data_IF_838987115661
#
_entry.id   IF_838987115661
#
_cell.length_a   1.000
_cell.length_b   1.000
_cell.length_c   1.000
_cell.angle_alpha   90.00
_cell.angle_beta   90.00
_cell.angle_gamma   90.00
#
_symmetry.space_group_name_H-M   'P 1'
#
loop_
_entity.id
_entity.type
_entity.pdbx_description
1 polymer ?
#
# COMPACT_ATOMS: atom_id res chain seq x y z
N UNK A 1 17.59 6.56 -21.24
CA UNK A 1 18.69 7.78 -21.52
C UNK A 1 19.42 8.07 -20.35
N UNK A 2 20.90 8.50 -20.48
CA UNK A 2 21.34 9.07 -19.68
C UNK A 2 21.41 10.00 -19.08
N UNK A 3 21.12 10.25 -17.75
CA UNK A 3 21.00 11.48 -16.60
C UNK A 3 22.15 12.35 -16.87
N UNK A 4 22.03 13.61 -17.44
CA UNK A 4 22.94 14.49 -17.65
C UNK A 4 22.95 15.45 -16.61
N UNK A 5 23.84 15.51 -15.32
CA UNK A 5 23.46 16.62 -14.17
C UNK A 5 23.88 17.53 -14.71
N UNK A 6 23.24 18.44 -13.83
CA UNK A 6 23.70 20.34 -14.31
C UNK A 6 24.62 20.36 -12.90
N UNK A 7 25.50 21.72 -13.37
CA UNK A 7 26.46 22.07 -12.10
C UNK A 7 25.97 22.03 -10.54
N UNK A 8 24.62 22.43 -10.77
CA UNK A 8 23.75 22.61 -9.68
C UNK A 8 23.50 21.52 -9.17
N UNK A 9 23.22 20.20 -9.96
CA UNK A 9 22.64 19.32 -9.12
C UNK A 9 23.90 18.28 -9.00
N UNK A 10 25.43 18.61 -9.19
CA UNK A 10 26.18 17.84 -8.92
C UNK A 10 26.85 18.65 -7.52
N UNK A 11 26.13 20.12 -7.54
CA UNK A 11 26.54 20.33 -6.32
C UNK A 11 25.83 19.54 -5.11
N UNK A 12 24.61 19.60 -5.56
CA UNK A 12 23.55 19.50 -4.27
C UNK A 12 23.82 17.97 -3.65
N UNK A 13 24.12 17.00 -4.93
CA UNK A 13 25.12 15.52 -4.67
C UNK A 13 26.30 15.55 -3.73
N UNK A 14 27.54 16.16 -4.18
CA UNK A 14 28.51 16.44 -3.33
C UNK A 14 28.23 17.30 -2.12
N UNK A 15 27.29 17.94 -1.89
CA UNK A 15 26.29 18.70 -0.19
C UNK A 15 26.37 17.47 0.44
N UNK A 16 25.09 16.39 -0.08
CA UNK A 16 24.43 15.55 0.68
C UNK A 16 25.64 14.39 0.89
N UNK A 17 27.04 14.37 0.36
CA UNK A 17 27.70 12.80 0.33
C UNK A 17 27.85 13.09 2.33
N UNK A 18 27.63 13.80 2.69
CA UNK A 18 28.41 13.65 4.59
C UNK A 18 26.23 13.63 5.03
N UNK A 19 25.72 13.21 4.39
CA UNK A 19 24.71 13.10 5.12
C UNK A 19 22.83 13.68 4.87
N UNK A 20 22.69 13.22 5.41
CA UNK A 20 20.56 13.58 4.72
C UNK A 20 20.75 15.21 6.05
N UNK A 21 20.26 16.43 4.41
CA UNK A 21 20.14 17.20 5.18
C UNK A 21 18.84 18.03 4.55
N UNK A 22 18.33 19.38 5.18
CA UNK A 22 17.30 19.91 4.67
C UNK A 22 17.34 21.02 3.49
N UNK A 23 16.55 20.82 2.73
CA UNK A 23 16.62 21.84 1.61
C UNK A 23 16.76 23.29 1.95
N UNK A 24 16.33 23.83 3.38
CA UNK A 24 16.53 24.77 3.27
C UNK A 24 18.33 24.90 3.47
N UNK A 25 19.14 24.24 4.22
CA UNK A 25 20.18 24.07 4.42
C UNK A 25 20.71 24.03 3.67
N UNK A 26 20.62 23.24 2.14
CA UNK A 26 21.19 23.43 1.20
C UNK A 26 21.41 24.70 0.35
N UNK A 27 19.74 25.02 0.29
CA UNK A 27 19.70 26.56 -0.54
C UNK A 27 20.87 27.46 0.15
N UNK A 28 20.84 27.30 1.61
CA UNK A 28 21.70 28.32 2.22
C UNK A 28 23.01 28.52 1.95
N UNK A 29 24.05 27.09 1.76
CA UNK A 29 25.05 26.48 0.92
C UNK A 29 25.13 26.82 0.34
N UNK A 30 24.28 26.22 -0.95
CA UNK A 30 24.37 26.48 -2.49
C UNK A 30 24.01 28.03 -2.74
N UNK A 31 23.91 29.18 -2.16
CA UNK A 31 22.87 30.82 -2.28
C UNK A 31 22.31 30.25 -3.50
N UNK A 32 21.26 29.17 -3.74
CA UNK A 32 20.90 29.27 -4.80
C UNK A 32 18.97 28.30 -4.50
N UNK A 33 18.65 28.68 -5.05
CA UNK A 33 16.86 28.09 -5.15
C UNK A 33 17.88 26.61 -5.67
N UNK A 34 16.80 25.52 -5.21
CA UNK A 34 17.16 24.27 -5.58
C UNK A 34 16.19 23.37 -5.62
N UNK A 35 14.95 23.69 -5.45
CA UNK A 35 13.51 22.88 -4.72
C UNK A 35 13.25 22.30 -6.44
N UNK A 36 13.46 22.43 -7.55
CA UNK A 36 13.56 21.82 -8.97
C UNK A 36 14.34 20.73 -8.95
N UNK A 37 15.67 21.39 -9.17
CA UNK A 37 16.47 20.33 -9.09
C UNK A 37 16.64 18.96 -8.44
N UNK A 38 16.15 19.48 -6.53
CA UNK A 38 15.48 18.22 -5.84
C UNK A 38 15.22 16.93 -6.65
N UNK A 39 13.75 17.75 -6.87
CA UNK A 39 12.90 16.98 -8.12
C UNK A 39 13.36 15.79 -9.22
N UNK A 40 14.09 16.80 -9.90
CA UNK A 40 14.53 16.11 -11.06
C UNK A 40 15.79 15.23 -10.74
N UNK A 41 16.57 15.20 -9.41
CA UNK A 41 17.32 14.28 -8.88
C UNK A 41 16.39 12.84 -7.93
N UNK A 42 15.19 13.69 -7.80
CA UNK A 42 14.49 12.70 -7.15
C UNK A 42 14.13 11.75 -8.12
N UNK A 43 13.44 12.23 -9.15
CA UNK A 43 12.83 11.39 -10.18
C UNK A 43 14.05 10.45 -10.93
N UNK A 44 14.79 11.09 -11.16
CA UNK A 44 16.61 10.48 -11.35
C UNK A 44 16.86 9.12 -10.47
N UNK A 45 16.20 9.03 -9.20
CA UNK A 45 16.62 7.98 -8.32
C UNK A 45 18.14 8.17 -7.77
N UNK A 46 18.43 9.50 -7.73
CA UNK A 46 19.36 10.24 -7.33
C UNK A 46 19.61 10.09 -5.83
N UNK A 47 18.60 10.84 -5.21
CA UNK A 47 18.28 11.15 -3.73
C UNK A 47 17.23 10.61 -3.31
N UNK A 48 16.75 10.95 -2.02
CA UNK A 48 15.36 9.58 -1.51
C UNK A 48 15.22 11.34 -0.19
N UNK A 49 14.19 11.24 0.29
CA UNK A 49 13.67 11.89 1.42
C UNK A 49 12.36 11.58 1.98
N UNK A 50 12.86 11.90 3.82
CA UNK A 50 12.73 10.69 5.07
C UNK A 50 11.11 10.96 5.61
N UNK A 51 10.40 12.44 4.40
CA UNK A 51 9.21 12.48 4.43
C UNK A 51 8.18 12.39 3.37
N UNK A 52 7.22 11.64 3.50
CA UNK A 52 6.08 11.66 2.45
C UNK A 52 5.18 13.22 2.33
N UNK A 53 6.01 14.22 2.83
CA UNK A 53 5.20 15.27 3.09
C UNK A 53 5.77 16.17 1.89
N UNK A 54 6.85 16.04 1.09
CA UNK A 54 7.47 16.24 -0.08
C UNK A 54 6.68 15.72 -1.15
N UNK A 55 6.43 14.72 -1.06
CA UNK A 55 5.38 13.94 -2.08
C UNK A 55 4.25 14.23 -2.11
N UNK A 56 3.54 14.61 -1.01
CA UNK A 56 2.25 14.51 -1.03
C UNK A 56 1.99 16.53 -1.35
N UNK A 57 2.77 17.29 -0.78
CA UNK A 57 3.14 18.91 -1.38
C UNK A 57 2.88 18.89 -3.26
N UNK A 58 3.65 17.74 -3.73
CA UNK A 58 3.72 18.32 -5.36
C UNK A 58 2.28 17.79 -6.15
N UNK A 59 1.19 16.49 -5.44
CA UNK A 59 0.31 16.21 -5.68
C UNK A 59 -0.46 16.89 -5.78
N UNK A 60 -0.34 18.42 -4.85
CA UNK A 60 -1.49 19.53 -4.88
C UNK A 60 -2.81 18.94 -3.46
N UNK A 61 -2.10 18.37 -2.79
CA UNK A 61 -2.02 17.42 -0.70
C UNK A 61 -2.23 18.69 -0.56
N UNK A 62 -2.79 19.81 -0.21
CA UNK A 62 -2.85 20.72 1.06
C UNK A 62 -3.86 20.15 1.56
N UNK A 63 -3.01 19.59 2.22
CA UNK A 63 -3.44 18.98 3.44
C UNK A 63 -2.99 19.94 4.66
N UNK A 64 -4.00 21.09 4.80
CA UNK A 64 -3.89 21.89 5.85
C UNK A 64 -3.64 21.15 7.06
N UNK A 65 -2.40 20.71 7.55
CA UNK A 65 -2.56 20.48 8.39
C UNK A 65 -3.01 21.34 9.87
N UNK A 66 -4.49 20.67 10.46
CA UNK A 66 -5.41 21.32 11.13
C UNK A 66 -4.35 21.58 12.03
N UNK A 67 -3.78 23.21 12.69
CA UNK A 67 -3.26 23.23 13.57
C UNK A 67 -4.94 23.11 14.62
N UNK A 68 -4.70 22.26 15.60
CA UNK A 68 -5.48 22.38 16.87
C UNK A 68 -6.12 24.26 16.74
N UNK A 69 -7.50 24.19 16.28
CA UNK A 69 -8.33 25.02 16.96
C UNK A 69 -8.48 25.41 17.91
N UNK A 70 -7.91 26.52 18.92
CA UNK A 70 -7.86 26.50 20.12
C UNK A 70 -9.59 27.60 19.68
N UNK A 71 -10.70 27.29 20.85
CA UNK A 71 -11.46 28.05 20.25
C UNK A 71 -11.50 29.60 20.92
N UNK A 72 -11.34 30.28 19.86
CA UNK A 72 -11.84 31.55 20.48
C UNK A 72 -13.34 32.05 20.42
N UNK A 73 -13.77 33.11 21.45
CA UNK A 73 -14.73 33.52 21.88
C UNK A 73 -15.31 34.33 20.69
N UNK A 74 -16.83 34.03 20.20
CA UNK A 74 -17.05 34.78 18.31
C UNK A 74 -17.47 36.15 19.05
N UNK A 75 -17.12 37.25 18.96
CA UNK A 75 -17.22 38.63 18.20
C UNK A 75 -17.36 38.76 16.94
N UNK A 76 -18.57 38.81 16.27
CA UNK A 76 -18.91 38.83 15.23
C UNK A 76 -18.21 40.26 14.00
N UNK A 77 -17.39 40.03 13.01
CA UNK A 77 -16.87 41.69 12.31
C UNK A 77 -17.52 41.15 10.81
N UNK A 78 -18.02 41.81 10.12
CA UNK A 78 -18.46 41.54 8.65
C UNK A 78 -17.39 41.03 7.90
N UNK A 79 -17.71 40.56 6.45
CA UNK A 79 -17.31 39.69 5.59
C UNK A 79 -16.31 40.73 4.90
N UNK A 80 -14.86 41.17 5.15
CA UNK A 80 -14.03 41.78 4.26
C UNK A 80 -13.65 40.65 3.14
N UNK A 81 -13.54 40.47 1.56
CA UNK A 81 -12.88 39.60 0.99
C UNK A 81 -11.65 39.61 0.95
N UNK A 82 -11.27 38.03 1.41
CA UNK A 82 -9.91 37.65 1.77
C UNK A 82 -9.28 37.24 0.63
N UNK A 83 -8.74 38.49 -0.05
CA UNK A 83 -7.73 37.73 -1.18
C UNK A 83 -6.84 37.10 -0.49
N UNK A 84 -6.82 35.69 -1.40
CA UNK A 84 -5.59 34.50 -0.95
C UNK A 84 -4.59 35.04 -1.72
N UNK A 85 -3.87 35.89 -0.08
CA UNK A 85 -2.17 35.66 -0.27
C UNK A 85 -1.82 34.15 -0.66
N UNK A 86 -1.63 33.85 -1.36
CA UNK A 86 -0.30 32.76 -1.68
C UNK A 86 0.64 33.30 -1.37
N UNK A 87 0.76 33.08 0.25
CA UNK A 87 2.49 32.77 0.66
C UNK A 87 3.40 31.90 0.26
N UNK A 88 4.58 32.38 0.58
CA UNK A 88 5.76 31.53 -0.14
C UNK A 88 5.36 29.96 0.35
N UNK A 89 5.34 28.88 -0.92
CA UNK A 89 4.92 27.74 -0.49
C UNK A 89 6.04 26.97 0.46
N UNK A 90 5.98 27.08 1.60
CA UNK A 90 6.77 25.83 2.65
C UNK A 90 7.13 25.02 2.21
N UNK A 91 8.69 25.08 2.25
CA UNK A 91 9.47 24.15 1.68
C UNK A 91 8.71 22.60 1.94
N UNK A 92 8.95 21.78 1.22
CA UNK A 92 8.76 20.54 1.50
C UNK A 92 9.43 19.64 2.73
N UNK A 93 8.70 19.37 4.11
CA UNK A 93 9.58 18.99 5.28
C UNK A 93 9.86 17.83 5.20
N UNK A 94 11.21 17.67 5.45
CA UNK A 94 11.96 16.20 5.79
C UNK A 94 13.22 16.66 4.90
N UNK A 95 13.96 15.99 4.81
CA UNK A 95 15.50 15.09 5.08
C UNK A 95 15.77 14.70 3.85
N UNK A 96 16.70 15.33 2.81
CA UNK A 96 16.94 14.76 1.26
C UNK A 96 18.24 14.03 1.76
N UNK A 97 18.78 12.84 1.22
CA UNK A 97 19.25 12.04 1.53
C UNK A 97 20.07 11.22 0.40
N UNK A 98 21.16 10.83 -0.14
CA UNK A 98 21.89 10.15 -1.38
C UNK A 98 20.88 8.57 -1.86
N UNK A 99 20.86 8.28 -2.21
CA UNK A 99 20.25 6.83 -2.89
C UNK A 99 21.73 6.01 -3.07
N UNK A 100 21.84 4.66 -3.06
CA UNK A 100 22.54 3.55 -2.53
C UNK A 100 22.97 4.12 -4.46
N UNK A 101 24.15 3.97 -4.82
CA UNK A 101 24.43 3.60 -6.43
C UNK A 101 23.74 2.16 -6.50
N UNK A 102 22.88 2.23 -7.82
CA UNK A 102 22.52 0.83 -8.29
C UNK A 102 23.57 -0.23 -8.74
N UNK A 103 23.00 -1.81 -8.86
CA UNK A 103 24.01 -2.57 -9.02
C UNK A 103 24.11 -2.30 -10.72
N UNK A 104 25.23 -1.81 -11.28
CA UNK A 104 25.46 -2.13 -12.51
C UNK A 104 25.38 -3.14 -13.27
N UNK A 105 25.94 -4.20 -12.81
CA UNK A 105 26.08 -5.37 -13.55
C UNK A 105 24.38 -6.23 -13.66
N UNK A 106 23.67 -6.41 -14.54
CA UNK A 106 22.53 -7.05 -14.71
C UNK A 106 22.52 -8.44 -14.30
N UNK A 107 23.17 -9.06 -14.01
CA UNK A 107 23.25 -10.23 -13.62
C UNK A 107 23.33 -10.13 -12.22
N UNK A 108 23.91 -9.25 -11.48
CA UNK A 108 24.13 -9.71 -9.78
C UNK A 108 22.61 -8.96 -9.55
N UNK A 109 21.84 -7.80 -10.19
CA UNK A 109 21.02 -7.10 -10.19
C UNK A 109 20.08 -7.85 -10.00
N UNK A 110 19.73 -8.58 -11.11
CA UNK A 110 18.67 -9.61 -10.72
C UNK A 110 18.79 -10.62 -9.78
N UNK A 111 19.93 -11.74 -9.40
CA UNK A 111 19.87 -12.46 -8.20
C UNK A 111 20.50 -11.79 -7.09
N UNK A 112 20.67 -10.47 -6.58
CA UNK A 112 20.04 -9.87 -5.68
C UNK A 112 18.25 -9.19 -5.31
N UNK A 113 17.35 -9.29 -6.38
CA UNK A 113 15.99 -9.31 -6.82
C UNK A 113 15.37 -10.49 -6.42
N UNK A 114 16.17 -11.73 -7.15
CA UNK A 114 16.03 -13.00 -6.46
C UNK A 114 15.62 -13.66 -5.13
N UNK A 115 16.39 -13.17 -4.72
CA UNK A 115 16.86 -13.48 -3.18
C UNK A 115 15.58 -12.68 -2.61
N UNK A 116 15.60 -11.22 -2.39
CA UNK A 116 14.65 -10.18 -1.70
C UNK A 116 13.76 -10.66 -1.86
N UNK A 117 13.02 -11.04 -3.12
CA UNK A 117 11.68 -12.11 -3.98
C UNK A 117 11.86 -12.74 -3.10
N UNK A 118 12.74 -13.90 -2.36
CA UNK A 118 12.18 -15.07 -2.00
C UNK A 118 12.12 -14.80 0.05
N UNK A 119 13.26 -14.19 0.19
CA UNK A 119 13.10 -13.62 1.27
C UNK A 119 11.42 -13.11 1.68
N UNK A 120 11.17 -11.70 0.80
CA UNK A 120 9.98 -11.16 1.48
C UNK A 120 8.91 -12.14 1.17
N UNK A 121 8.65 -13.24 0.34
CA UNK A 121 7.61 -13.63 0.19
C UNK A 121 7.26 -15.30 0.93
N UNK A 122 8.87 -15.84 1.00
CA UNK A 122 9.09 -16.88 1.02
C UNK A 122 8.55 -18.08 0.00
N UNK A 123 7.40 -18.51 -0.38
CA UNK A 123 7.44 -18.54 -1.24
C UNK A 123 7.09 -17.87 -2.67
N UNK A 124 7.85 -17.39 -3.73
CA UNK A 124 7.87 -16.92 -5.22
C UNK A 124 7.04 -17.90 -6.13
N UNK A 125 5.90 -17.30 -6.72
CA UNK A 125 5.06 -17.53 -7.80
C UNK A 125 5.16 -16.50 -8.97
N UNK A 126 4.75 -17.07 -9.90
CA UNK A 126 4.65 -15.99 -11.11
C UNK A 126 3.59 -14.99 -11.09
N UNK A 127 3.90 -13.82 -11.18
CA UNK A 127 2.84 -13.04 -10.82
C UNK A 127 2.55 -12.19 -9.77
N UNK A 128 3.61 -12.69 -8.50
CA UNK A 128 3.97 -11.89 -6.96
C UNK A 128 3.82 -10.43 -7.17
N UNK A 129 4.92 -10.61 -8.05
CA UNK A 129 5.59 -8.57 -8.62
C UNK A 129 6.02 -8.63 -10.10
N UNK A 130 5.92 -7.58 -10.12
CA UNK A 130 6.45 -7.24 -11.95
C UNK A 130 7.94 -6.88 -11.83
N UNK A 131 8.16 -7.72 -12.35
CA UNK A 131 10.52 -7.42 -12.53
C UNK A 131 10.66 -7.06 -13.86
N UNK A 132 11.23 -6.69 -14.34
CA UNK A 132 12.57 -6.10 -15.28
C UNK A 132 12.51 -7.44 -16.07
N UNK A 133 12.46 -7.52 -17.36
CA UNK A 133 12.50 -8.80 -17.67
C UNK A 133 11.75 -10.03 -17.71
N UNK A 134 10.53 -9.63 -16.53
CA UNK A 134 9.61 -10.56 -16.48
C UNK A 134 10.23 -11.69 -15.76
N UNK A 135 9.34 -12.63 -15.52
CA UNK A 135 9.12 -13.92 -14.71
C UNK A 135 10.59 -15.13 -15.28
N UNK A 136 10.03 -14.69 -16.60
CA UNK A 136 11.54 -15.53 -17.08
C UNK A 136 12.79 -15.08 -17.44
N UNK A 137 13.11 -13.94 -16.58
CA UNK A 137 14.10 -13.34 -16.03
C UNK A 137 14.96 -14.22 -14.99
N UNK A 138 13.48 -14.01 -14.30
CA UNK A 138 13.60 -14.67 -12.88
C UNK A 138 14.26 -16.03 -13.13
N UNK A 139 13.57 -17.04 -13.57
CA UNK A 139 13.65 -18.17 -13.72
C UNK A 139 14.74 -18.75 -13.76
N UNK A 140 15.55 -18.28 -15.04
CA UNK A 140 17.06 -18.71 -15.19
C UNK A 140 18.00 -18.29 -13.49
N UNK A 141 17.76 -17.48 -12.62
CA UNK A 141 18.35 -17.36 -11.90
C UNK A 141 18.08 -18.08 -10.23
N UNK A 142 16.61 -18.06 -10.58
CA UNK A 142 15.99 -19.26 -9.52
C UNK A 142 16.79 -20.84 -10.18
N UNK A 143 16.27 -21.15 -10.90
CA UNK A 143 17.22 -22.21 -11.66
C UNK A 143 18.71 -22.76 -11.13
N UNK A 144 19.82 -22.13 -11.09
CA UNK A 144 20.76 -21.77 -10.59
C UNK A 144 20.93 -21.97 -9.17
N UNK A 145 19.80 -20.96 -8.83
CA UNK A 145 19.80 -20.97 -6.97
C UNK A 145 19.02 -22.44 -6.82
N UNK A 146 18.33 -23.00 -6.86
CA UNK A 146 18.02 -24.26 -6.95
C UNK A 146 18.87 -25.16 -7.16
N UNK A 147 19.87 -25.78 -8.16
CA UNK A 147 20.81 -26.22 -8.50
C UNK A 147 21.73 -26.14 -7.15
N UNK A 148 21.93 -25.01 -6.56
CA UNK A 148 23.49 -24.55 -5.75
C UNK A 148 22.31 -25.10 -4.10
N UNK A 149 21.15 -25.58 -4.21
CA UNK A 149 20.27 -25.43 -2.56
C UNK A 149 19.74 -24.79 -1.85
N UNK A 150 19.94 -23.25 -2.84
CA UNK A 150 19.55 -22.11 -1.76
C UNK A 150 18.15 -22.10 -2.19
N UNK A 151 17.46 -22.23 -3.01
CA UNK A 151 15.77 -22.51 -2.69
C UNK A 151 15.30 -23.90 -3.14
N UNK A 152 14.07 -24.40 -3.35
CA UNK A 152 13.37 -25.43 -3.49
C UNK A 152 12.35 -25.30 -5.07
N UNK A 153 12.24 -26.07 -5.68
CA UNK A 153 11.25 -25.80 -6.42
C UNK A 153 10.03 -26.66 -6.46
N UNK A 154 8.77 -26.53 -6.85
CA UNK A 154 7.61 -27.55 -6.45
C UNK A 154 6.25 -26.55 -6.32
N UNK A 155 5.39 -27.31 -5.52
CA UNK A 155 3.90 -27.05 -5.87
C UNK A 155 3.68 -26.41 -4.20
N UNK A 156 3.80 -25.58 -4.18
CA UNK A 156 3.76 -24.76 -2.80
C UNK A 156 1.98 -24.07 -2.91
N UNK A 157 1.61 -23.67 -3.52
CA UNK A 157 0.54 -22.78 -3.95
C UNK A 157 -0.26 -23.42 -4.91
N UNK A 158 -1.41 -23.95 -5.05
CA UNK A 158 -2.64 -24.25 -5.07
C UNK A 158 -3.08 -23.64 -6.61
N UNK A 159 -3.17 -24.18 -7.69
CA UNK A 159 -3.62 -23.77 -9.06
C UNK A 159 -3.10 -22.37 -9.59
N UNK A 160 -1.43 -22.60 -9.12
CA UNK A 160 -0.55 -21.08 -9.64
C UNK A 160 0.31 -21.93 -10.15
N UNK A 161 0.39 -23.16 -11.19
CA UNK A 161 1.14 -23.93 -11.64
C UNK A 161 2.64 -24.10 -11.25
N UNK A 162 3.62 -25.13 -12.21
CA UNK A 162 4.48 -25.36 -11.70
C UNK A 162 5.75 -24.58 -11.50
N UNK A 163 5.79 -22.95 -12.00
CA UNK A 163 6.83 -22.57 -11.34
C UNK A 163 7.20 -21.34 -10.26
N UNK A 164 7.18 -22.48 -9.13
CA UNK A 164 6.90 -21.98 -8.22
C UNK A 164 8.53 -22.64 -7.06
N UNK A 165 8.82 -21.47 -6.25
CA UNK A 165 10.24 -21.58 -6.00
C UNK A 165 9.97 -21.13 -4.28
N UNK A 166 10.33 -21.61 -3.63
CA UNK A 166 10.66 -21.43 -1.76
C UNK A 166 11.92 -21.98 -1.08
N UNK A 167 11.96 -20.84 -0.39
CA UNK A 167 13.17 -21.21 1.11
C UNK A 167 12.89 -22.57 1.54
N UNK A 168 13.80 -22.79 1.68
CA UNK A 168 13.78 -23.93 2.69
C UNK A 168 13.48 -23.71 4.02
N UNK A 169 13.26 -22.91 5.32
CA UNK A 169 12.50 -22.47 6.07
C UNK A 169 10.98 -22.16 5.60
N UNK A 170 10.65 -21.34 4.54
CA UNK A 170 9.50 -21.31 4.41
C UNK A 170 8.30 -23.00 4.08
N UNK A 171 9.19 -23.65 3.70
CA UNK A 171 8.53 -25.08 3.31
C UNK A 171 8.22 -25.94 4.96
N UNK A 172 9.36 -25.04 5.86
CA UNK A 172 9.23 -26.17 7.03
C UNK A 172 8.21 -25.31 7.77
N UNK A 173 7.36 -23.68 8.01
CA UNK A 173 6.30 -23.08 8.21
C UNK A 173 5.60 -23.71 7.63
N UNK A 174 5.61 -23.84 6.33
CA UNK A 174 4.17 -24.39 5.46
C UNK A 174 3.69 -26.04 6.55
N UNK A 175 4.67 -26.86 6.44
CA UNK A 175 4.45 -28.34 6.99
C UNK A 175 4.32 -28.15 9.09
N UNK A 176 4.60 -27.41 9.68
CA UNK A 176 4.29 -27.00 10.75
C UNK A 176 2.99 -25.89 11.00
N UNK A 177 2.72 -25.28 9.62
CA UNK A 177 1.32 -24.51 10.37
C UNK A 177 0.24 -25.30 10.51
N UNK A 178 0.25 -25.52 11.72
CA UNK A 178 -1.08 -25.91 12.54
C UNK A 178 -1.66 -24.90 13.30
N UNK A 179 -1.95 -23.60 13.64
CA UNK A 179 -1.71 -22.60 13.72
C UNK A 179 -3.81 -21.99 13.75
N UNK A 180 -5.23 -21.97 14.87
CA UNK A 180 -5.88 -22.27 14.13
C UNK A 180 -6.13 -20.77 13.25
N UNK A 181 -7.42 -21.26 12.47
CA UNK A 181 -7.96 -20.10 11.47
C UNK A 181 -8.04 -18.93 12.15
N UNK A 182 -7.28 -18.09 11.60
CA UNK A 182 -7.61 -16.47 11.94
C UNK A 182 -8.16 -15.17 11.16
N UNK A 183 -9.07 -14.73 11.89
CA UNK A 183 -9.51 -13.60 10.54
C UNK A 183 -8.40 -12.61 11.09
N UNK A 184 -8.22 -11.74 9.63
CA UNK A 184 -7.73 -10.65 9.59
C UNK A 184 -8.09 -9.83 8.58
N UNK A 185 -7.99 -8.12 8.94
CA UNK A 185 -8.74 -7.18 8.01
C UNK A 185 -7.27 -6.83 7.66
N UNK A 186 -6.99 -6.36 6.38
CA UNK A 186 -6.04 -5.84 5.99
C UNK A 186 -6.42 -4.45 4.55
N UNK A 187 -5.79 -3.54 4.44
CA UNK A 187 -6.22 -2.75 3.16
C UNK A 187 -5.82 -3.90 2.15
N UNK A 188 -6.97 -3.55 1.02
CA UNK A 188 -6.92 -4.20 -0.48
C UNK A 188 -5.40 -4.22 -0.81
N UNK A 189 -4.49 -2.91 -0.81
CA UNK A 189 -3.07 -2.65 -1.15
C UNK A 189 -2.28 -3.12 -0.14
N UNK A 190 -2.73 -3.57 0.69
CA UNK A 190 -1.40 -4.08 1.94
C UNK A 190 -0.55 -5.11 1.09
N UNK A 191 0.33 -5.06 1.40
CA UNK A 191 1.99 -6.12 0.88
C UNK A 191 1.39 -7.51 1.45
N UNK A 192 1.04 -7.78 2.41
CA UNK A 192 0.58 -8.90 3.04
C UNK A 192 -1.05 -9.26 2.61
N UNK A 193 -1.77 -8.79 2.03
CA UNK A 193 -2.80 -9.20 1.30
C UNK A 193 -2.39 -9.73 -0.60
N UNK A 194 -2.51 -11.45 -0.43
CA UNK A 194 -2.22 -12.17 -1.74
C UNK A 194 -2.79 -11.78 -3.03
N UNK A 195 -4.43 -11.46 -2.79
CA UNK A 195 -5.28 -11.57 -3.52
C UNK A 195 -5.03 -10.14 -4.85
N UNK A 196 -4.85 -10.37 -6.32
CA UNK A 196 -4.41 -9.26 -6.78
C UNK A 196 -3.35 -9.01 -6.61
N UNK A 197 -2.51 -9.59 -6.08
CA UNK A 197 -0.61 -9.81 -6.75
C UNK A 197 -0.52 -11.17 -6.99
N UNK A 198 0.10 -12.13 -5.46
CA UNK A 198 0.28 -13.32 -5.93
C UNK A 198 -0.90 -14.59 -6.93
N UNK A 199 -1.85 -14.06 -5.45
CA UNK A 199 -3.27 -14.86 -6.17
C UNK A 199 -4.28 -13.99 -7.04
N UNK A 200 -5.10 -14.78 -8.29
CA UNK A 200 -6.09 -13.71 -8.31
C UNK A 200 -7.25 -13.35 -7.70
N UNK A 201 -7.83 -12.63 -8.26
CA UNK A 201 -9.14 -12.27 -7.48
C UNK A 201 -10.35 -13.43 -7.77
N UNK A 202 -11.17 -13.70 -6.88
CA UNK A 202 -12.01 -14.48 -7.08
C UNK A 202 -13.31 -14.16 -8.12
N UNK A 203 -14.05 -14.99 -8.95
CA UNK A 203 -15.08 -14.31 -9.75
C UNK A 203 -16.21 -13.86 -9.30
N UNK A 204 -16.45 -12.62 -9.69
CA UNK A 204 -17.57 -11.75 -9.45
C UNK A 204 -18.84 -11.88 -10.10
N UNK A 205 -20.11 -12.56 -9.59
CA UNK A 205 -21.27 -12.59 -10.45
C UNK A 205 -21.82 -10.82 -10.21
N UNK A 206 -21.39 -9.75 -11.39
CA UNK A 206 -21.95 -8.45 -10.84
C UNK A 206 -20.98 -7.62 -11.58
N UNK A 207 -21.24 -6.49 -11.82
CA UNK A 207 -20.36 -5.45 -12.56
C UNK A 207 -19.49 -5.07 -11.58
N UNK A 208 -19.03 -4.92 -10.79
CA UNK A 208 -17.85 -4.78 -9.23
C UNK A 208 -16.94 -5.83 -9.35
N UNK A 209 -15.54 -5.36 -9.63
CA UNK A 209 -14.43 -6.11 -9.63
C UNK A 209 -13.11 -5.42 -8.58
N UNK A 210 -12.70 -6.34 -7.34
CA UNK A 210 -12.19 -6.22 -6.58
C UNK A 210 -10.60 -5.16 -6.77
N UNK A 211 -10.12 -4.95 -6.63
CA UNK A 211 -8.73 -4.76 -7.19
C UNK A 211 -7.81 -3.81 -5.69
N UNK A 212 -6.77 -3.85 -5.89
CA UNK A 212 -5.60 -3.33 -5.29
C UNK A 212 -5.55 -1.70 -4.80
N UNK A 213 -7.29 -1.05 -4.38
CA UNK A 213 -7.07 0.31 -4.44
C UNK A 213 -7.18 0.63 -2.75
N UNK A 214 -6.41 1.29 -2.88
CA UNK A 214 -5.92 2.61 -1.13
C UNK A 214 -7.80 3.11 -0.93
N UNK A 215 -7.69 2.88 0.31
CA UNK A 215 -9.08 2.88 1.05
C UNK A 215 -9.80 1.75 0.71
N UNK A 216 -10.22 0.80 0.19
CA UNK A 216 -10.58 -0.71 -0.09
C UNK A 216 -9.92 -1.32 1.37
N UNK A 217 -10.91 -2.38 2.10
CA UNK A 217 -10.64 -3.05 2.54
C UNK A 217 -10.99 -4.57 2.06
N UNK A 218 -9.97 -5.82 2.93
CA UNK A 218 -10.47 -7.48 2.24
C UNK A 218 -10.71 -7.78 3.90
N UNK A 219 -11.07 -8.65 3.84
CA UNK A 219 -11.21 -10.05 5.23
C UNK A 219 -11.17 -10.76 4.77
N UNK A 220 -9.76 -11.53 5.28
CA UNK A 220 -9.15 -12.95 5.28
C UNK A 220 -9.98 -14.11 6.59
N UNK A 221 -10.60 -15.20 6.13
CA UNK A 221 -11.05 -15.92 7.26
C UNK A 221 -9.94 -17.49 6.73
N UNK A 222 -9.34 -17.79 7.55
CA UNK A 222 -8.32 -18.56 7.21
C UNK A 222 -7.45 -18.79 6.11
N UNK A 223 -7.05 -17.36 5.88
CA UNK A 223 -6.63 -17.22 4.54
C UNK A 223 -7.14 -16.58 3.16
N UNK A 224 -8.44 -17.46 3.00
CA UNK A 224 -9.64 -17.65 2.13
C UNK A 224 -10.18 -15.82 1.95
N UNK A 225 -10.22 -15.57 1.05
CA UNK A 225 -11.28 -14.10 0.80
C UNK A 225 -12.64 -13.96 1.21
N UNK A 226 -13.15 -13.68 2.33
CA UNK A 226 -14.51 -13.83 2.56
C UNK A 226 -14.84 -12.16 2.42
N UNK A 227 -14.35 -11.30 2.33
CA UNK A 227 -15.20 -9.82 2.11
C UNK A 227 -14.05 -8.58 1.48
N UNK A 228 -14.51 -7.93 0.30
CA UNK A 228 -13.86 -7.08 0.07
C UNK A 228 -14.97 -6.07 0.09
N UNK A 229 -14.36 -4.94 0.54
CA UNK A 229 -15.42 -3.88 0.86
C UNK A 229 -14.79 -2.50 0.13
N UNK A 230 -15.35 -1.89 -0.64
CA UNK A 230 -14.78 -1.05 -1.70
C UNK A 230 -14.25 0.22 -0.89
N UNK A 231 -13.61 1.12 -1.47
CA UNK A 231 -13.05 2.60 -1.09
C UNK A 231 -14.59 3.07 -0.70
N UNK A 232 -14.53 3.83 0.66
CA UNK A 232 -16.12 4.04 0.70
C UNK A 232 -17.25 3.96 1.34
N UNK A 233 -16.75 2.48 1.40
CA UNK A 233 -17.59 1.23 1.95
C UNK A 233 -19.01 1.44 1.15
N UNK A 234 -19.53 1.54 0.63
CA UNK A 234 -20.82 1.39 0.09
C UNK A 234 -20.92 -0.08 -0.48
N UNK A 235 -20.12 -0.24 -1.48
CA UNK A 235 -20.38 -1.68 -2.40
C UNK A 235 -19.59 -2.40 -1.47
N UNK A 236 -19.99 -3.50 -1.02
CA UNK A 236 -19.21 -4.78 -0.88
C UNK A 236 -19.27 -6.27 -1.43
N UNK A 237 -18.38 -7.10 -1.71
CA UNK A 237 -18.59 -8.29 -2.50
C UNK A 237 -17.90 -9.42 -1.34
N UNK A 238 -19.15 -10.11 -1.26
CA UNK A 238 -19.10 -11.56 -0.20
C UNK A 238 -18.82 -12.36 -0.90
N UNK A 239 -17.74 -13.54 -0.57
CA UNK A 239 -17.42 -14.92 -1.04
C UNK A 239 -16.87 -15.89 -0.76
N UNK A 240 -18.17 -15.73 0.72
CA UNK A 240 -17.99 -17.17 1.79
C UNK A 240 -19.88 -17.14 1.41
N UNK A 241 -19.98 -18.04 2.24
CA UNK A 241 -21.15 -18.77 2.59
C UNK A 241 -21.81 -18.44 3.94
N UNK A 242 -20.99 -18.18 4.66
CA UNK A 242 -20.95 -17.57 6.05
C UNK A 242 -19.88 -16.53 6.20
N UNK A 243 -20.79 -15.46 6.34
CA UNK A 243 -19.67 -13.86 6.26
C UNK A 243 -19.85 -13.61 8.04
N UNK A 244 -20.46 -14.30 8.80
CA UNK A 244 -20.16 -14.06 10.48
C UNK A 244 -19.08 -13.72 10.67
N UNK A 245 -18.15 -14.76 10.76
CA UNK A 245 -16.51 -14.68 10.96
C UNK A 245 -15.77 -13.17 10.46
N UNK A 246 -16.36 -12.66 8.96
CA UNK A 246 -15.66 -11.62 8.48
C UNK A 246 -16.64 -10.56 8.47
N UNK A 247 -17.54 -10.57 9.19
CA UNK A 247 -18.89 -9.34 9.69
C UNK A 247 -17.77 -8.69 11.20
N UNK A 248 -17.54 -9.80 11.91
CA UNK A 248 -17.76 -9.71 13.38
C UNK A 248 -16.02 -8.86 13.19
N UNK A 249 -14.78 -9.59 12.59
CA UNK A 249 -13.61 -9.10 12.51
C UNK A 249 -13.83 -7.53 11.61
N UNK A 250 -14.32 -7.47 10.93
CA UNK A 250 -14.31 -5.94 10.12
C UNK A 250 -15.24 -4.67 11.03
N UNK A 251 -16.11 -5.06 11.82
CA UNK A 251 -16.40 -4.46 12.39
C UNK A 251 -15.82 -4.20 14.01
N UNK A 252 -15.35 -5.19 14.26
CA UNK A 252 -13.61 -4.57 15.52
C UNK A 252 -12.59 -4.54 14.64
N UNK A 253 -12.35 -4.03 13.71
CA UNK A 253 -11.61 -3.60 13.49
C UNK A 253 -11.94 -2.11 12.85
N UNK A 254 -13.19 -1.76 12.36
CA UNK A 254 -13.33 -0.27 12.37
C UNK A 254 -13.50 0.41 13.88
N UNK A 255 -13.82 -0.72 14.90
CA UNK A 255 -13.97 0.10 16.24
C UNK A 255 -12.55 0.29 16.62
N UNK A 256 -11.88 -0.88 16.51
CA UNK A 256 -10.05 -0.05 17.03
C UNK A 256 -9.73 1.02 16.12
N UNK A 257 -9.65 0.74 14.81
CA UNK A 257 -9.32 1.95 13.66
C UNK A 257 -9.89 3.64 14.17
N UNK A 258 -11.04 3.35 15.42
CA UNK A 258 -12.09 4.36 15.23
C UNK A 258 -12.25 5.53 14.23
N UNK A 259 -12.98 4.35 13.43
CA UNK A 259 -13.70 5.05 12.17
C UNK A 259 -15.26 5.08 12.47
N UNK A 260 -15.75 6.56 12.17
CA UNK A 260 -16.47 7.27 12.79
C UNK A 260 -17.81 6.85 12.02
N UNK A 261 -17.96 6.01 11.04
CA UNK A 261 -18.73 5.63 9.84
C UNK A 261 -18.58 4.99 8.84
N UNK A 262 -19.43 3.88 8.97
CA UNK A 262 -19.21 3.32 7.57
C UNK A 262 -20.27 2.97 7.24
N UNK A 263 -21.01 2.75 5.78
CA UNK A 263 -22.30 2.62 5.11
C UNK A 263 -22.39 1.71 3.89
N UNK A 264 -22.64 0.40 4.24
CA UNK A 264 -22.80 -0.42 2.64
C UNK A 264 -24.28 -0.48 2.35
N UNK A 265 -24.49 -0.59 0.77
CA UNK A 265 -25.67 -0.07 0.41
C UNK A 265 -25.78 -1.10 -0.88
N UNK A 266 -24.50 -1.96 -1.04
CA UNK A 266 -24.91 -2.95 -1.97
C UNK A 266 -24.16 -4.18 -2.10
N UNK A 267 -24.25 -5.21 -2.08
CA UNK A 267 -23.26 -6.34 -2.10
C UNK A 267 -23.33 -7.48 -3.18
N UNK A 268 -22.40 -7.99 -3.96
CA UNK A 268 -22.62 -8.76 -4.98
C UNK A 268 -23.43 -8.01 -6.40
N UNK A 269 -23.24 -6.80 -6.19
CA UNK A 269 -24.00 -5.91 -7.37
C UNK A 269 -25.62 -5.86 -6.84
N UNK A 270 -26.19 -6.27 -5.67
CA UNK A 270 -27.61 -6.39 -4.99
C UNK A 270 -27.75 -5.72 -3.91
N UNK A 271 -28.89 -5.01 -3.62
CA UNK A 271 -29.05 -4.42 -2.28
C UNK A 271 -28.47 -5.44 -1.15
N UNK A 272 -27.97 -4.47 -0.24
CA UNK A 272 -27.21 -5.40 1.32
C UNK A 272 -28.68 -5.83 2.35
N UNK A 273 -29.48 -5.54 2.08
CA UNK A 273 -30.58 -5.56 3.57
C UNK A 273 -30.65 -7.13 3.14
N UNK A 274 -31.39 -7.76 2.12
CA UNK A 274 -31.95 -9.02 2.43
C UNK A 274 -30.68 -10.23 1.41
N UNK A 275 -29.37 -9.55 2.34
CA UNK A 275 -28.18 -10.66 2.18
C UNK A 275 -28.24 -11.47 3.59
N UNK A 276 -26.71 -12.61 3.18
CA UNK A 276 -26.75 -13.00 4.72
C UNK A 276 -25.54 -11.93 5.16
N UNK A 277 -24.75 -10.94 4.41
CA UNK A 277 -24.05 -10.10 4.80
C UNK A 277 -24.54 -9.12 6.19
N UNK A 278 -25.94 -8.41 5.36
CA UNK A 278 -26.37 -7.69 6.37
C UNK A 278 -27.13 -8.70 7.87
N UNK A 279 -27.43 -10.00 7.47
CA UNK A 279 -27.93 -9.94 8.91
C UNK A 279 -26.19 -10.57 9.92
N UNK A 280 -25.55 -10.71 9.37
CA UNK A 280 -24.03 -11.17 10.26
C UNK A 280 -23.53 -9.77 10.56
N UNK A 281 -23.39 -8.40 9.87
CA UNK A 281 -22.95 -7.11 9.88
C UNK A 281 -24.27 -6.97 11.06
N UNK A 282 -25.63 -7.17 11.04
CA UNK A 282 -26.38 -6.44 12.18
C UNK A 282 -25.76 -7.19 13.88
N UNK A 283 -25.77 -8.68 13.49
CA UNK A 283 -25.28 -9.37 14.58
C UNK A 283 -23.75 -8.75 15.20
N UNK A 284 -23.26 -7.95 14.38
CA UNK A 284 -21.61 -7.76 14.69
C UNK A 284 -21.72 -6.36 15.74
N UNK A 285 -23.19 -5.91 15.29
CA UNK A 285 -23.47 -4.30 16.13
C UNK A 285 -23.62 -3.17 15.31
N UNK A 286 -23.93 -3.49 14.11
CA UNK A 286 -24.02 -2.54 13.02
C UNK A 286 -26.08 -2.36 13.08
N UNK A 287 -26.50 -1.31 12.17
CA UNK A 287 -27.92 -1.34 12.51
C UNK A 287 -28.65 -0.93 11.02
N UNK A 288 -29.67 -1.14 10.79
CA UNK A 288 -30.06 -1.22 9.20
C UNK A 288 -30.58 0.06 9.56
N UNK A 289 -30.93 0.69 7.91
CA UNK A 289 -31.27 2.17 7.68
C UNK A 289 -32.22 1.91 6.68
N UNK A 290 -33.04 2.61 5.72
CA UNK A 290 -33.78 2.12 4.97
C UNK A 290 -33.35 1.56 3.28
N UNK A 291 -32.12 1.56 2.91
CA UNK A 291 -31.45 0.62 2.17
C UNK A 291 -29.73 0.20 2.21
N UNK A 292 -29.66 0.54 3.95
CA UNK A 292 -27.95 0.48 3.87
C UNK A 292 -28.20 -0.45 5.19
N UNK A 293 -26.53 -0.73 5.64
CA UNK A 293 -26.35 -1.30 7.02
C UNK A 293 -25.03 -0.58 6.99
N UNK A 294 -25.30 0.51 7.97
CA UNK A 294 -24.64 1.17 8.67
C UNK A 294 -23.89 0.76 9.66
N UNK A 295 -22.29 1.11 10.08
CA UNK A 295 -21.36 0.94 11.45
C UNK A 295 -21.12 2.47 11.69
N UNK A 296 -21.51 2.87 13.12
CA UNK A 296 -20.79 4.17 13.97
C UNK A 296 -20.18 3.20 15.00
N UNK A 297 -19.06 4.45 15.19
CA UNK A 297 -18.30 4.50 16.26
C UNK A 297 -19.00 5.29 17.14
N UNK A 298 -19.25 4.38 18.75
CA UNK A 298 -20.16 5.19 19.73
C UNK A 298 -19.07 6.11 20.35
#
# INVERSE_FOLDING_TARGET
GEFAETPVQAAILAALAGGGRFQRELEAELATPIGEDLWRLFWAGRITNDSYAAVRGLLGGSSSLRRPVVPRPRIARPARHRRHRIGPAVPPGGRWSLLPVPIADPTRALRARAEYLLDRHGVLTRGAESVPGGFAALYKVLSVLEERGECRRGYFVADLGAAQFALPGAVDLLRSASAPPVTVVLAACDPANPYGAALPWPTVTGGHRPGRRAGALVVLVAGELALYVERGGRTALCFTADPGPAAAALVDTLRRARVPSMVIDTVNGGPILPSPLASALLAAGCYASHRSVRFRSL
#
